data_IF_850011910248
#
_entry.id   IF_850011910248
#
_cell.length_a   1.000
_cell.length_b   1.000
_cell.length_c   1.000
_cell.angle_alpha   90.00
_cell.angle_beta   90.00
_cell.angle_gamma   90.00
#
_symmetry.space_group_name_H-M   'P 1'
#
loop_
_entity.id
_entity.type
_entity.pdbx_description
1 polymer ?
#
# COMPACT_ATOMS: atom_id res chain seq x y z
N UNK A 1 7.35 -3.95 -3.35
CA UNK A 1 7.11 -2.31 -3.08
C UNK A 1 6.73 -1.73 -4.34
N UNK A 2 5.92 -0.66 -4.67
CA UNK A 2 5.28 -0.27 -5.90
C UNK A 2 6.08 0.68 -6.32
N UNK A 3 6.26 1.01 -7.57
CA UNK A 3 7.03 1.84 -8.23
C UNK A 3 5.66 2.47 -9.11
N UNK A 4 5.78 3.66 -8.63
CA UNK A 4 4.45 4.54 -9.53
C UNK A 4 5.07 5.49 -10.52
N UNK A 5 5.92 6.26 -10.58
CA UNK A 5 6.32 6.71 -11.65
C UNK A 5 7.63 6.42 -11.89
N UNK A 6 8.35 6.41 -13.40
CA UNK A 6 9.30 6.26 -13.77
C UNK A 6 9.68 7.03 -15.19
N UNK A 7 10.03 8.12 -15.68
CA UNK A 7 10.47 8.79 -16.67
C UNK A 7 11.75 8.09 -17.48
N UNK A 8 11.83 6.71 -17.04
CA UNK A 8 13.33 5.87 -17.85
C UNK A 8 14.53 6.21 -16.82
N UNK A 9 14.09 6.35 -15.30
CA UNK A 9 15.04 6.83 -14.14
C UNK A 9 15.83 5.61 -13.41
N UNK A 10 14.88 4.63 -13.77
CA UNK A 10 15.14 3.35 -13.52
C UNK A 10 14.98 2.19 -14.09
N UNK A 11 15.94 0.95 -13.98
CA UNK A 11 16.95 0.92 -12.78
C UNK A 11 18.20 1.65 -13.47
N UNK A 12 19.15 2.48 -12.47
CA UNK A 12 20.26 2.71 -12.17
C UNK A 12 21.19 1.56 -12.85
N UNK A 13 22.30 2.35 -13.30
CA UNK A 13 22.74 1.18 -13.59
C UNK A 13 24.07 0.39 -13.08
N UNK A 14 24.55 0.70 -11.54
CA UNK A 14 25.83 0.60 -10.76
C UNK A 14 26.86 1.09 -10.83
N UNK A 15 27.11 1.63 -11.90
CA UNK A 15 28.23 2.65 -12.15
C UNK A 15 28.80 3.89 -11.82
N UNK A 16 27.16 4.32 -10.98
CA UNK A 16 26.91 5.86 -10.70
C UNK A 16 27.70 6.00 -9.22
N UNK A 17 28.27 7.40 -9.20
CA UNK A 17 27.81 8.32 -7.80
C UNK A 17 26.80 8.48 -7.51
N UNK A 18 26.71 8.36 -6.25
CA UNK A 18 25.16 8.31 -5.96
C UNK A 18 24.79 9.21 -5.05
N UNK A 19 24.35 10.34 -4.49
CA UNK A 19 24.14 10.90 -3.48
C UNK A 19 22.68 10.50 -3.16
N UNK A 20 22.53 9.70 -1.35
CA UNK A 20 21.76 9.56 -0.85
C UNK A 20 21.46 10.42 0.08
N UNK A 21 20.06 11.17 0.19
CA UNK A 21 19.58 12.41 1.40
C UNK A 21 18.15 12.20 1.59
N UNK A 22 17.72 13.25 1.89
CA UNK A 22 16.29 12.99 2.58
C UNK A 22 16.32 12.66 4.39
N UNK A 23 15.46 12.04 5.18
CA UNK A 23 16.10 11.87 6.54
C UNK A 23 15.97 10.27 6.71
N UNK A 24 15.33 9.50 5.43
CA UNK A 24 15.48 8.25 6.31
C UNK A 24 16.47 7.31 5.38
N UNK A 25 17.72 7.72 5.51
CA UNK A 25 19.02 6.90 4.76
C UNK A 25 19.51 6.34 5.25
N UNK A 26 19.76 6.46 7.05
CA UNK A 26 21.07 5.64 7.62
C UNK A 26 19.98 5.47 9.06
N UNK A 27 20.77 4.83 10.19
CA UNK A 27 20.85 4.40 11.75
C UNK A 27 19.13 4.82 11.88
N UNK A 28 19.03 5.29 13.61
CA UNK A 28 17.71 5.25 13.39
C UNK A 28 16.71 5.38 13.04
N UNK A 29 16.88 6.75 11.93
CA UNK A 29 15.93 7.56 11.53
C UNK A 29 15.61 6.68 10.52
N UNK A 30 16.18 5.74 10.06
CA UNK A 30 16.09 4.66 8.81
C UNK A 30 15.21 3.69 9.32
N UNK A 31 15.55 2.81 10.94
CA UNK A 31 15.00 2.04 11.23
C UNK A 31 13.56 2.35 11.69
N UNK A 32 13.82 3.26 12.00
CA UNK A 32 11.67 4.47 12.40
C UNK A 32 11.15 4.09 11.21
N UNK A 33 11.36 4.47 10.43
CA UNK A 33 10.35 4.49 8.90
C UNK A 33 10.30 2.96 8.04
N UNK A 34 11.87 2.39 8.31
CA UNK A 34 11.23 1.22 7.95
C UNK A 34 10.11 0.14 8.43
N UNK A 35 10.42 0.41 10.10
CA UNK A 35 9.36 -0.71 10.56
C UNK A 35 8.18 -0.41 11.38
N UNK A 36 7.95 1.17 11.01
CA UNK A 36 6.81 2.04 11.46
C UNK A 36 6.59 1.32 13.11
N UNK A 37 5.06 1.71 13.01
CA UNK A 37 4.71 1.85 14.39
C UNK A 37 4.39 0.18 14.76
N UNK A 38 3.93 -0.10 16.02
CA UNK A 38 3.83 -1.46 16.65
C UNK A 38 5.03 -2.43 16.81
N UNK A 39 6.06 -1.85 16.14
CA UNK A 39 7.50 -2.73 16.33
C UNK A 39 8.52 -2.66 17.64
N UNK A 40 7.79 -3.17 18.08
CA UNK A 40 8.87 -3.05 20.05
C UNK A 40 8.75 -2.21 20.74
N UNK A 41 7.46 -0.96 20.53
CA UNK A 41 6.74 -0.65 21.18
C UNK A 41 5.50 0.25 20.30
N UNK A 42 4.60 0.48 21.08
CA UNK A 42 3.14 1.12 20.19
C UNK A 42 3.59 2.00 19.07
N UNK A 43 4.07 3.11 19.35
CA UNK A 43 4.46 3.76 18.62
C UNK A 43 5.88 3.87 17.82
N UNK A 44 6.31 2.86 17.58
CA UNK A 44 7.74 2.01 17.34
C UNK A 44 8.71 1.81 18.02
N UNK A 45 10.05 1.81 17.85
CA UNK A 45 11.00 1.44 18.37
C UNK A 45 11.52 2.56 19.70
N UNK A 46 10.86 2.14 20.68
CA UNK A 46 11.41 3.19 21.45
C UNK A 46 12.70 3.68 22.40
N UNK A 47 13.15 4.83 22.94
CA UNK A 47 14.55 5.02 22.83
C UNK A 47 15.50 3.79 23.95
N UNK A 48 14.63 3.02 24.84
CA UNK A 48 14.92 2.03 25.99
C UNK A 48 14.43 0.32 25.26
N UNK A 49 14.15 0.54 23.81
CA UNK A 49 14.12 -0.38 23.31
C UNK A 49 15.15 -1.68 22.80
N UNK A 50 15.35 -2.96 22.51
CA UNK A 50 16.40 -3.15 22.17
C UNK A 50 16.20 -2.48 20.21
N UNK A 51 17.25 -2.25 19.48
CA UNK A 51 16.98 -2.13 18.05
C UNK A 51 17.28 -4.01 17.57
N UNK A 52 16.03 -4.25 16.41
CA UNK A 52 16.27 -4.94 15.43
C UNK A 52 17.36 -4.85 14.93
N UNK A 53 17.76 -6.20 14.28
CA UNK A 53 18.44 -6.55 13.14
C UNK A 53 17.72 -5.92 11.63
N UNK A 54 18.27 -4.77 11.59
CA UNK A 54 18.39 -3.80 10.31
C UNK A 54 19.25 -3.76 8.89
N UNK A 55 18.86 -3.62 7.47
CA UNK A 55 19.86 -3.15 6.62
C UNK A 55 19.15 -1.45 5.73
N UNK A 56 19.90 -0.77 6.16
CA UNK A 56 19.41 0.65 6.15
C UNK A 56 19.79 1.00 4.37
N UNK A 57 18.96 1.86 3.88
CA UNK A 57 18.91 2.52 2.74
C UNK A 57 20.60 2.33 1.96
N UNK A 58 21.37 3.16 3.50
CA UNK A 58 23.02 3.66 2.88
C UNK A 58 23.51 1.91 2.63
N UNK A 59 23.07 1.10 3.71
CA UNK A 59 23.63 0.13 3.77
C UNK A 59 23.16 -0.84 2.27
N UNK A 60 22.44 -1.12 2.02
CA UNK A 60 21.70 -1.71 0.72
C UNK A 60 22.45 -1.19 -0.49
N UNK A 61 22.42 0.36 -0.91
CA UNK A 61 23.02 0.64 -1.46
C UNK A 61 24.61 0.28 -1.98
N UNK A 62 25.31 1.19 -0.88
CA UNK A 62 26.69 0.86 -0.20
C UNK A 62 27.30 -0.68 -0.72
N UNK A 63 26.38 -1.76 -0.62
CA UNK A 63 26.55 -3.14 -0.99
C UNK A 63 26.73 -3.46 -2.28
N UNK A 64 25.70 -2.75 -2.89
CA UNK A 64 25.09 -2.71 -4.75
C UNK A 64 26.39 -2.63 -5.75
N UNK A 65 26.73 -1.19 -4.93
CA UNK A 65 28.00 -0.37 -5.94
C UNK A 65 29.20 -0.05 -5.32
N UNK A 66 28.96 -0.38 -3.82
CA UNK A 66 30.22 -0.26 -3.37
C UNK A 66 30.18 1.13 -2.45
N UNK A 67 30.41 1.55 -0.93
CA UNK A 67 31.08 2.20 -0.38
C UNK A 67 31.71 3.55 -0.58
N UNK A 68 32.68 3.49 -1.80
CA UNK A 68 33.59 4.56 -2.46
C UNK A 68 32.80 5.29 -2.79
N UNK A 69 31.15 4.79 -3.60
CA UNK A 69 30.53 5.55 -5.12
C UNK A 69 28.94 5.91 -4.41
N UNK A 70 29.19 6.10 -3.25
CA UNK A 70 27.91 6.61 -2.03
C UNK A 70 28.38 7.89 -1.48
N UNK A 71 27.46 9.37 -1.37
CA UNK A 71 27.73 10.49 -0.40
C UNK A 71 26.32 10.56 -0.10
N UNK A 72 26.34 10.92 1.13
CA UNK A 72 25.34 10.78 2.12
C UNK A 72 25.16 12.29 2.74
N UNK A 73 23.84 13.01 2.46
CA UNK A 73 23.81 14.16 2.77
C UNK A 73 22.33 13.69 3.72
N UNK A 74 22.40 13.38 4.85
CA UNK A 74 21.05 12.91 5.44
C UNK A 74 20.33 14.02 6.31
N UNK A 75 18.98 14.28 6.33
CA UNK A 75 18.28 15.78 6.58
C UNK A 75 18.13 15.31 8.23
N UNK A 76 17.61 15.87 8.59
CA UNK A 76 16.98 16.01 10.47
C UNK A 76 15.89 15.23 10.57
N UNK A 77 15.62 14.59 11.29
CA UNK A 77 14.59 14.01 11.69
C UNK A 77 14.49 13.52 12.97
N UNK A 78 13.10 14.11 13.86
CA UNK A 78 13.06 13.92 15.32
C UNK A 78 11.83 12.89 15.65
N UNK A 79 12.24 11.79 15.66
CA UNK A 79 10.71 10.89 16.27
C UNK A 79 10.17 11.69 17.76
N UNK A 80 8.94 11.79 17.20
CA UNK A 80 7.93 12.61 18.40
C UNK A 80 6.43 11.60 18.77
N UNK A 81 7.07 10.75 19.63
CA UNK A 81 5.97 9.00 19.80
C UNK A 81 4.92 9.58 20.16
N UNK A 82 4.66 10.54 20.87
CA UNK A 82 3.38 11.73 21.91
C UNK A 82 2.63 12.87 20.99
N UNK A 83 3.14 12.98 20.01
CA UNK A 83 2.44 13.82 18.92
C UNK A 83 2.06 13.40 17.98
N UNK A 84 1.39 14.35 17.21
CA UNK A 84 0.65 13.48 16.10
C UNK A 84 1.41 14.67 14.89
N UNK A 85 2.47 13.68 14.82
CA UNK A 85 3.78 13.90 13.61
C UNK A 85 5.19 14.09 14.32
N UNK A 86 6.20 13.96 13.36
CA UNK A 86 7.79 13.83 14.14
C UNK A 86 8.37 15.32 13.41
N UNK A 87 9.24 15.42 13.83
CA UNK A 87 10.16 16.75 13.33
C UNK A 87 11.17 16.08 11.95
N UNK A 88 10.78 17.42 10.92
CA UNK A 88 12.04 17.00 9.93
C UNK A 88 12.77 18.65 9.50
N UNK A 89 13.91 18.67 9.47
CA UNK A 89 14.68 19.64 9.59
C UNK A 89 15.05 19.79 8.09
N UNK A 90 15.55 20.78 7.33
CA UNK A 90 16.62 20.64 5.93
C UNK A 90 17.54 21.88 6.41
N UNK A 91 18.51 21.30 7.48
CA UNK A 91 19.60 22.10 7.96
C UNK A 91 20.77 22.45 7.24
N UNK A 92 20.90 21.20 6.38
CA UNK A 92 21.99 21.28 5.68
C UNK A 92 22.37 21.43 3.92
N UNK A 93 21.05 22.62 3.56
CA UNK A 93 20.97 22.46 2.10
C UNK A 93 22.01 22.94 1.14
N UNK A 94 23.07 23.80 1.48
CA UNK A 94 24.28 23.84 1.08
C UNK A 94 24.93 22.68 1.01
N UNK A 95 24.95 21.53 1.48
CA UNK A 95 25.60 20.73 1.44
C UNK A 95 25.10 19.82 0.15
N UNK A 96 23.54 19.56 0.42
CA UNK A 96 22.55 18.65 -0.30
C UNK A 96 22.86 19.38 -1.92
N UNK A 97 22.65 20.01 -1.99
CA UNK A 97 22.93 20.96 -3.11
C UNK A 97 24.06 20.97 -4.05
N UNK A 98 25.02 20.61 -3.06
CA UNK A 98 26.83 20.88 -3.93
C UNK A 98 26.72 19.06 -4.23
N UNK A 99 26.58 18.32 -2.93
CA UNK A 99 26.62 17.05 -3.91
C UNK A 99 25.23 16.64 -5.01
N UNK A 100 24.35 17.03 -5.04
CA UNK A 100 23.45 16.82 -5.67
C UNK A 100 24.24 17.11 -7.13
N UNK A 101 25.29 18.06 -7.47
CA UNK A 101 25.61 18.84 -8.53
C UNK A 101 26.76 18.18 -8.68
N UNK A 102 27.12 17.34 -8.12
CA UNK A 102 28.17 16.62 -8.45
C UNK A 102 27.90 14.85 -8.17
N UNK A 103 26.64 14.72 -8.10
CA UNK A 103 26.12 13.27 -8.65
C UNK A 103 25.86 12.95 -9.68
N UNK A 104 25.74 11.34 -10.27
CA UNK A 104 25.84 10.92 -11.29
C UNK A 104 23.73 10.44 -11.36
N UNK A 105 23.48 9.96 -9.87
CA UNK A 105 22.22 10.12 -9.58
C UNK A 105 21.74 10.32 -8.28
N UNK A 106 20.93 10.46 -7.84
CA UNK A 106 20.31 11.29 -6.32
C UNK A 106 19.30 10.25 -5.93
N UNK A 107 18.78 10.07 -4.99
CA UNK A 107 18.03 8.88 -4.20
C UNK A 107 17.99 9.48 -3.15
N UNK A 108 16.10 10.12 -2.90
CA UNK A 108 15.77 11.27 -2.09
C UNK A 108 14.48 10.53 -1.27
N UNK A 109 15.04 10.15 0.03
CA UNK A 109 14.50 9.43 0.80
C UNK A 109 13.36 10.22 1.52
N UNK A 110 11.48 10.07 1.25
CA UNK A 110 10.75 11.14 1.71
C UNK A 110 9.63 9.99 2.57
N UNK A 111 8.67 10.48 2.99
CA UNK A 111 7.69 10.06 3.99
C UNK A 111 7.35 10.48 5.20
N UNK A 112 7.00 8.89 5.78
CA UNK A 112 7.02 9.35 7.57
C UNK A 112 7.57 8.82 8.65
N UNK A 113 8.06 9.01 9.57
CA UNK A 113 8.65 8.19 10.96
C UNK A 113 7.31 7.53 10.96
N UNK A 114 7.31 6.15 12.43
CA UNK A 114 6.91 5.55 13.01
C UNK A 114 5.53 6.42 13.71
N UNK A 115 4.25 5.93 13.31
CA UNK A 115 3.36 6.02 14.45
C UNK A 115 1.94 4.85 14.29
N UNK A 116 1.47 4.73 15.69
CA UNK A 116 0.27 4.11 15.58
C UNK A 116 -1.26 5.17 15.91
N UNK A 117 -2.51 4.08 15.29
CA UNK A 117 -3.76 5.29 15.94
C UNK A 117 -4.12 6.30 15.57
N UNK A 118 -4.45 6.93 16.33
CA UNK A 118 -4.33 8.08 16.22
C UNK A 118 -3.82 9.21 15.91
N UNK A 119 -2.43 9.38 16.78
CA UNK A 119 -1.12 9.47 16.53
C UNK A 119 -0.64 9.69 14.98
N UNK A 120 -1.38 9.26 13.96
CA UNK A 120 -1.14 9.21 12.61
C UNK A 120 -2.17 9.76 12.10
N UNK A 121 -3.67 10.39 12.57
CA UNK A 121 -4.17 10.89 11.92
C UNK A 121 -3.96 12.06 11.45
N UNK A 122 -4.27 12.52 10.18
CA UNK A 122 -3.75 13.78 9.28
C UNK A 122 -5.00 14.92 8.73
N UNK A 123 -4.71 16.28 8.92
CA UNK A 123 -5.73 16.95 8.01
C UNK A 123 -5.46 16.76 6.34
N UNK A 124 -3.96 16.91 6.27
CA UNK A 124 -2.94 17.02 4.81
C UNK A 124 -2.74 15.84 4.66
N UNK A 125 -2.83 15.42 3.38
CA UNK A 125 -1.54 15.00 2.57
C UNK A 125 -0.20 14.74 2.30
N UNK A 126 0.34 16.27 2.52
CA UNK A 126 1.40 16.84 1.68
C UNK A 126 2.49 16.27 2.71
N UNK A 127 3.96 16.28 2.27
CA UNK A 127 5.00 16.07 2.72
C UNK A 127 4.94 17.16 3.51
N UNK A 128 6.14 16.53 4.91
CA UNK A 128 6.67 18.12 5.52
C UNK A 128 7.30 19.14 4.52
N UNK A 129 7.13 20.20 5.04
CA UNK A 129 7.59 21.36 3.85
C UNK A 129 9.12 21.20 4.03
N UNK A 130 9.85 20.57 5.13
CA UNK A 130 11.19 20.57 5.37
C UNK A 130 11.35 19.17 3.95
N UNK A 131 10.70 18.33 3.58
CA UNK A 131 10.78 17.42 2.99
C UNK A 131 10.56 17.72 1.62
N UNK A 132 9.29 18.57 1.13
CA UNK A 132 9.43 19.21 0.11
C UNK A 132 10.43 20.35 -0.31
N UNK A 133 11.08 21.23 0.41
CA UNK A 133 12.21 21.87 0.62
C UNK A 133 13.47 21.05 -0.23
N UNK A 134 13.77 19.87 0.58
CA UNK A 134 14.94 18.91 -0.08
C UNK A 134 14.72 18.55 -1.19
N UNK A 135 13.21 18.22 -1.76
CA UNK A 135 13.37 17.45 -2.96
C UNK A 135 13.52 18.40 -4.36
N UNK A 136 12.79 20.20 -4.22
CA UNK A 136 12.84 21.08 -4.64
C UNK A 136 14.43 21.21 -5.18
N UNK A 137 15.12 21.22 -3.97
CA UNK A 137 16.37 21.77 -3.82
C UNK A 137 17.31 20.53 -4.44
N UNK A 138 17.32 19.15 -4.81
CA UNK A 138 18.15 18.24 -5.23
C UNK A 138 17.00 18.60 -7.07
N UNK A 139 16.35 18.57 -7.34
CA UNK A 139 15.82 18.95 -8.56
C UNK A 139 16.19 20.18 -9.14
N UNK A 140 16.81 20.98 -8.81
CA UNK A 140 17.20 22.67 -9.04
C UNK A 140 18.79 22.54 -9.13
N UNK A 141 19.28 21.55 -8.25
CA UNK A 141 20.75 21.21 -7.89
C UNK A 141 21.42 19.91 -8.92
N UNK A 142 20.86 19.18 -9.29
CA UNK A 142 20.97 17.90 -10.48
C UNK A 142 21.35 18.52 -11.59
N UNK A 143 22.05 17.80 -12.27
CA UNK A 143 22.33 17.91 -13.67
C UNK A 143 20.72 18.11 -14.48
N UNK A 144 20.70 18.25 -15.66
CA UNK A 144 19.44 17.80 -16.17
C UNK A 144 19.29 16.35 -16.73
N UNK A 145 20.51 15.90 -16.81
CA UNK A 145 20.46 14.56 -17.32
C UNK A 145 20.95 13.56 -15.40
N UNK A 146 20.63 13.97 -14.29
CA UNK A 146 21.18 13.27 -13.07
C UNK A 146 19.34 12.85 -13.02
N UNK A 147 19.52 11.20 -12.90
CA UNK A 147 18.02 11.17 -12.15
C UNK A 147 17.52 10.82 -10.99
N UNK A 148 16.60 11.93 -10.85
CA UNK A 148 16.64 11.91 -9.35
C UNK A 148 15.39 11.40 -8.66
N UNK A 149 15.40 10.16 -7.94
CA UNK A 149 14.82 9.06 -7.69
C UNK A 149 14.23 9.33 -5.94
N UNK A 150 12.44 9.48 -6.07
CA UNK A 150 12.18 8.79 -4.64
C UNK A 150 11.88 8.27 -3.96
N UNK A 151 12.72 7.69 -2.95
CA UNK A 151 11.77 6.34 -2.04
C UNK A 151 11.15 6.86 -0.55
N UNK A 152 9.93 6.52 -1.37
CA UNK A 152 8.56 6.98 -0.10
C UNK A 152 8.65 5.65 1.03
N UNK A 153 9.08 6.33 2.11
CA UNK A 153 8.92 5.39 3.52
C UNK A 153 7.67 5.69 4.12
N UNK A 154 6.33 5.64 4.01
CA UNK A 154 5.38 5.83 4.73
C UNK A 154 4.39 4.51 4.81
N UNK A 155 3.07 4.53 6.44
CA UNK A 155 2.14 3.58 6.48
C UNK A 155 0.98 4.01 5.87
N UNK A 156 0.74 5.23 5.07
CA UNK A 156 -0.05 5.95 4.59
C UNK A 156 -0.12 6.68 3.15
N UNK A 157 -0.91 7.39 2.44
CA UNK A 157 -0.65 7.70 1.13
C UNK A 157 -0.25 9.23 1.67
N UNK A 158 1.00 9.98 0.90
CA UNK A 158 1.74 11.23 1.37
C UNK A 158 1.80 11.83 0.10
N UNK A 159 2.26 13.15 0.42
CA UNK A 159 2.94 13.82 -0.88
C UNK A 159 1.62 14.19 -1.72
N UNK A 160 2.02 14.38 -2.45
CA UNK A 160 1.28 14.82 -3.94
C UNK A 160 1.74 15.37 -5.26
N UNK A 161 1.05 15.93 -6.35
CA UNK A 161 1.64 16.24 -7.55
C UNK A 161 2.70 16.95 -7.83
N UNK A 162 2.98 18.12 -6.59
CA UNK A 162 3.59 19.19 -6.74
C UNK A 162 4.78 18.93 -5.92
N UNK A 163 5.22 17.55 -5.64
CA UNK A 163 6.37 17.81 -5.15
C UNK A 163 7.07 16.57 -5.85
N UNK A 164 5.89 15.34 -6.90
CA UNK A 164 6.33 14.07 -7.23
C UNK A 164 7.06 14.77 -8.70
N UNK A 165 6.34 15.86 -9.59
CA UNK A 165 6.61 16.76 -10.61
C UNK A 165 8.20 16.89 -10.75
N UNK A 166 9.06 16.91 -9.68
CA UNK A 166 10.25 16.80 -9.19
C UNK A 166 11.39 15.79 -9.31
N UNK A 167 10.71 14.66 -9.42
CA UNK A 167 11.10 13.14 -9.19
C UNK A 167 11.04 12.71 -10.56
N UNK A 168 12.11 11.78 -10.80
CA UNK A 168 12.17 11.29 -12.48
C UNK A 168 11.45 9.49 -12.11
N UNK A 169 11.87 9.19 -11.11
CA UNK A 169 10.85 8.23 -10.49
C UNK A 169 10.46 7.76 -9.04
N UNK A 170 9.31 7.80 -8.72
CA UNK A 170 9.05 6.87 -7.06
C UNK A 170 8.32 6.04 -6.86
N UNK A 171 9.26 5.30 -6.01
CA UNK A 171 9.42 3.99 -5.30
C UNK A 171 8.49 4.04 -3.97
N UNK A 172 6.82 3.47 -3.56
CA UNK A 172 6.49 3.48 -2.74
C UNK A 172 7.59 2.13 -1.44
N UNK A 173 7.86 2.18 -0.82
CA UNK A 173 8.49 0.93 0.20
C UNK A 173 7.85 0.27 1.39
N UNK A 174 6.46 1.63 1.71
CA UNK A 174 5.80 1.19 2.89
C UNK A 174 6.96 1.03 4.14
N UNK A 175 6.72 0.42 4.67
CA UNK A 175 7.24 0.17 6.06
C UNK A 175 7.98 -1.12 5.53
N UNK A 176 8.93 -1.45 5.07
CA UNK A 176 9.15 -2.73 4.67
C UNK A 176 9.94 -3.51 5.73
N UNK A 177 9.92 -3.38 7.09
CA UNK A 177 10.84 -4.06 7.86
C UNK A 177 12.51 -3.80 7.70
N UNK A 178 13.09 -5.16 8.36
CA UNK A 178 14.24 -5.34 8.57
C UNK A 178 15.61 -5.58 7.39
N UNK A 179 15.06 -5.97 6.30
CA UNK A 179 15.46 -5.79 4.96
C UNK A 179 14.88 -4.80 3.86
N UNK A 180 14.53 -4.38 4.50
CA UNK A 180 13.68 -3.48 3.64
C UNK A 180 14.53 -2.29 2.80
N UNK A 181 16.22 -1.73 3.57
CA UNK A 181 17.45 -1.15 2.87
C UNK A 181 17.64 -2.16 1.46
N UNK A 182 18.14 -3.19 2.14
CA UNK A 182 18.54 -4.51 0.95
C UNK A 182 17.30 -4.67 -0.69
N UNK A 183 16.22 -4.58 -0.13
CA UNK A 183 14.86 -4.97 -0.86
C UNK A 183 14.83 -3.24 -1.66
N UNK A 184 15.05 -2.27 -1.48
CA UNK A 184 14.70 -1.03 -2.04
C UNK A 184 16.28 -1.06 -2.93
N UNK A 185 17.21 -1.23 -2.46
CA UNK A 185 18.56 -1.34 -3.32
C UNK A 185 18.35 -2.46 -4.52
N UNK A 186 18.11 -3.38 -4.23
CA UNK A 186 17.97 -4.42 -5.46
C UNK A 186 16.83 -3.93 -6.11
N UNK A 187 15.67 -3.16 -5.56
CA UNK A 187 14.59 -2.62 -7.15
C UNK A 187 15.52 -1.71 -7.68
N UNK A 188 15.85 -0.63 -7.18
CA UNK A 188 16.51 0.49 -7.72
C UNK A 188 18.19 -0.02 -8.84
N UNK A 189 18.32 -0.72 -8.37
CA UNK A 189 19.47 -1.63 -9.65
C UNK A 189 18.84 -2.36 -10.48
N UNK A 190 17.74 -2.68 -10.14
CA UNK A 190 17.17 -3.92 -11.57
C UNK A 190 17.21 -5.34 -10.81
N UNK A 191 18.28 -5.73 -9.82
CA UNK A 191 18.10 -6.75 -9.53
C UNK A 191 16.85 -7.53 -8.92
N UNK A 192 15.88 -7.12 -8.54
CA UNK A 192 14.66 -7.03 -8.26
C UNK A 192 13.95 -5.91 -8.87
N UNK A 193 12.83 -7.00 -10.12
CA UNK A 193 12.07 -5.91 -11.11
C UNK A 193 10.85 -5.70 -9.91
N UNK A 194 9.90 -4.58 -9.66
CA UNK A 194 9.35 -4.63 -9.15
C UNK A 194 7.53 -5.18 -9.64
N UNK A 195 7.15 -5.49 -8.72
CA UNK A 195 5.76 -6.19 -9.08
C UNK A 195 4.41 -5.93 -7.77
N UNK A 196 4.84 -4.26 -7.00
CA UNK A 196 3.87 -4.20 -6.21
C UNK A 196 2.94 -3.08 -6.91
N UNK A 197 1.90 -3.82 -6.13
CA UNK A 197 0.36 -3.05 -6.99
C UNK A 197 0.04 -2.17 -5.61
N UNK A 198 -0.65 -0.58 -5.32
CA UNK A 198 -1.61 0.13 -4.47
C UNK A 198 -2.39 -1.00 -4.40
N UNK A 199 -2.59 -1.25 -2.69
CA UNK A 199 -3.82 -1.93 -2.39
C UNK A 199 -4.86 -1.17 -1.97
N UNK A 200 -4.38 0.47 -2.32
CA UNK A 200 -5.43 1.46 -2.11
C UNK A 200 -5.58 2.65 -2.99
N UNK A 201 -6.67 3.66 -3.08
CA UNK A 201 -6.52 4.35 -3.84
C UNK A 201 -5.53 5.63 -3.51
N UNK A 202 -4.65 6.50 -3.94
CA UNK A 202 -4.21 7.42 -3.69
C UNK A 202 -4.62 8.83 -4.24
N UNK A 203 -5.53 9.24 -2.73
CA UNK A 203 -6.19 10.46 -3.21
C UNK A 203 -5.17 11.92 -3.63
N UNK A 204 -5.50 12.63 -4.51
CA UNK A 204 -5.07 13.85 -4.83
C UNK A 204 -4.55 14.87 -3.51
N UNK A 205 -5.77 14.84 -2.42
CA UNK A 205 -5.71 15.63 -0.89
C UNK A 205 -7.14 15.23 -0.31
N UNK A 206 -6.70 15.70 0.94
CA UNK A 206 -7.42 14.73 2.23
C UNK A 206 -8.91 14.91 1.87
N UNK A 207 -9.54 15.96 0.94
CA UNK A 207 -11.26 16.36 0.75
C UNK A 207 -11.80 15.27 -0.49
N UNK A 208 -10.68 14.39 -1.11
CA UNK A 208 -10.99 12.88 -1.68
C UNK A 208 -10.82 11.73 -0.64
N UNK A 209 -10.19 11.82 0.57
CA UNK A 209 -10.25 10.34 1.42
C UNK A 209 -11.30 9.36 1.40
N UNK A 210 -12.85 9.88 0.99
CA UNK A 210 -13.35 8.98 0.72
C UNK A 210 -13.23 8.46 -0.78
N UNK A 211 -12.29 8.49 -1.41
CA UNK A 211 -12.49 8.05 -2.68
C UNK A 211 -11.84 5.97 -2.73
N UNK A 212 -12.61 5.39 -2.93
CA UNK A 212 -12.44 3.62 -3.05
C UNK A 212 -12.49 3.57 -4.74
N UNK A 213 -11.96 2.56 -5.00
CA UNK A 213 -12.11 1.98 -6.27
C UNK A 213 -12.99 1.27 -6.49
N UNK A 214 -13.81 1.18 -5.54
CA UNK A 214 -15.72 0.38 -5.74
C UNK A 214 -16.60 1.58 -5.32
N UNK A 215 -16.32 2.77 -5.30
CA UNK A 215 -17.47 3.72 -5.39
C UNK A 215 -18.28 3.34 -6.23
N UNK A 216 -19.64 4.13 -5.55
CA UNK A 216 -20.84 4.09 -6.36
C UNK A 216 -21.11 4.85 -7.57
N UNK A 217 -22.04 4.66 -8.07
CA UNK A 217 -22.57 5.85 -8.88
C UNK A 217 -23.66 6.54 -8.86
N UNK A 218 -23.75 7.81 -9.07
CA UNK A 218 -22.65 8.85 -9.52
C UNK A 218 -21.49 9.39 -8.30
N UNK A 219 -20.55 8.76 -8.84
CA UNK A 219 -19.43 9.31 -8.92
C UNK A 219 -18.76 10.63 -9.01
N UNK A 220 -18.90 11.68 -8.17
CA UNK A 220 -18.15 12.33 -9.26
C UNK A 220 -16.47 12.50 -9.38
N UNK A 221 -16.27 12.93 -10.22
CA UNK A 221 -14.93 12.56 -11.07
C UNK A 221 -13.47 12.86 -10.33
N UNK A 222 -13.29 11.87 -9.40
CA UNK A 222 -12.50 12.09 -8.17
C UNK A 222 -11.40 11.00 -8.76
N UNK A 223 -10.67 11.96 -10.13
CA UNK A 223 -9.70 11.36 -10.34
C UNK A 223 -8.35 11.27 -9.43
N UNK A 224 -7.77 10.46 -8.75
CA UNK A 224 -7.22 9.75 -7.65
C UNK A 224 -5.84 10.43 -8.36
N UNK A 225 -4.92 10.76 -7.71
CA UNK A 225 -3.49 10.90 -7.93
C UNK A 225 -2.62 9.64 -8.44
N UNK A 226 -3.06 8.26 -7.88
CA UNK A 226 -2.83 7.04 -8.23
C UNK A 226 -4.13 5.90 -7.71
N UNK A 227 -4.17 5.25 -9.19
CA UNK A 227 -5.40 4.57 -8.40
C UNK A 227 -5.34 3.13 -7.72
N UNK A 228 -6.19 2.37 -7.19
CA UNK A 228 -5.92 1.65 -6.94
C UNK A 228 -5.19 -0.07 -7.90
N UNK A 229 -3.84 -0.62 -7.69
CA UNK A 229 -3.36 -1.27 -8.70
C UNK A 229 -2.34 -0.71 -9.57
N UNK A 230 -2.57 0.51 -9.22
CA UNK A 230 -1.20 1.32 -9.86
C UNK A 230 -0.13 0.50 -9.17
N UNK A 231 1.43 0.17 -9.87
CA UNK A 231 2.48 -0.36 -9.83
C UNK A 231 2.71 -0.25 -11.23
N UNK A 232 4.03 0.46 -11.66
CA UNK A 232 4.87 -0.15 -12.77
C UNK A 232 5.84 -1.46 -12.72
N UNK A 233 6.20 -1.66 -13.59
CA UNK A 233 7.01 -2.77 -13.60
C UNK A 233 8.68 -2.37 -14.90
N UNK A 234 9.53 -3.11 -14.78
CA UNK A 234 10.69 -2.83 -15.54
C UNK A 234 10.35 -3.35 -16.51
N UNK A 235 9.67 -4.21 -17.08
CA UNK A 235 9.48 -5.12 -18.31
C UNK A 235 7.37 -4.41 -18.14
N UNK A 236 6.83 -4.98 -19.24
CA UNK A 236 5.40 -4.64 -19.70
C UNK A 236 4.71 -5.91 -20.18
N UNK A 237 3.17 -6.13 -20.12
CA UNK A 237 2.20 -7.50 -19.90
C UNK A 237 1.01 -6.63 -20.86
N UNK A 238 0.66 -7.72 -21.90
CA UNK A 238 -0.28 -7.94 -22.53
C UNK A 238 -1.13 -8.82 -22.33
N UNK A 239 -2.55 -8.94 -22.19
CA UNK A 239 -3.47 -9.86 -21.81
C UNK A 239 -4.22 -9.94 -23.29
N UNK A 240 -4.82 -11.58 -23.73
CA UNK A 240 -5.18 -11.85 -24.76
C UNK A 240 -6.25 -12.98 -24.73
N UNK A 241 -7.59 -13.12 -25.08
CA UNK A 241 -8.17 -14.33 -24.76
C UNK A 241 -8.72 -14.70 -23.15
N UNK A 242 -9.10 -13.27 -22.77
CA UNK A 242 -10.31 -13.60 -21.74
C UNK A 242 -11.48 -14.01 -21.85
N UNK A 243 -11.37 -15.39 -20.93
CA UNK A 243 -12.56 -16.37 -21.08
C UNK A 243 -13.39 -16.79 -19.36
N UNK A 244 -14.40 -17.03 -19.34
CA UNK A 244 -15.08 -16.98 -17.90
C UNK A 244 -15.57 -18.49 -18.13
N UNK A 245 -15.35 -19.34 -17.15
CA UNK A 245 -16.07 -20.72 -17.41
C UNK A 245 -16.24 -21.13 -15.74
N UNK A 246 -17.50 -21.54 -15.67
CA UNK A 246 -18.59 -21.99 -17.08
C UNK A 246 -19.17 -20.36 -17.13
N UNK A 247 -19.28 -19.72 -18.65
CA UNK A 247 -19.71 -18.84 -18.61
C UNK A 247 -21.20 -18.46 -18.09
N UNK A 248 -22.10 -19.40 -17.83
CA UNK A 248 -23.25 -19.35 -17.43
C UNK A 248 -23.72 -20.28 -15.93
N UNK A 249 -23.84 -19.74 -15.27
CA UNK A 249 -24.36 -20.64 -13.72
C UNK A 249 -25.57 -20.29 -13.78
N UNK A 250 -26.18 -21.54 -13.33
CA UNK A 250 -27.51 -21.55 -13.09
C UNK A 250 -28.39 -21.12 -11.59
N UNK A 251 -26.92 -21.23 -10.42
CA UNK A 251 -27.49 -20.81 -8.97
C UNK A 251 -26.37 -20.58 -8.54
N UNK A 252 -25.76 -19.35 -7.97
CA UNK A 252 -25.16 -19.13 -6.72
C UNK A 252 -25.04 -20.18 -5.57
N UNK A 253 -26.25 -20.86 -5.68
CA UNK A 253 -26.33 -21.76 -4.22
C UNK A 253 -25.51 -22.91 -4.75
N UNK A 254 -25.22 -23.32 -5.81
CA UNK A 254 -25.38 -24.61 -6.31
C UNK A 254 -23.73 -24.96 -6.84
N UNK A 255 -22.73 -23.25 -7.12
CA UNK A 255 -21.70 -23.50 -7.64
C UNK A 255 -20.92 -22.21 -6.78
N UNK A 256 -19.73 -22.28 -6.53
CA UNK A 256 -19.34 -21.15 -5.36
C UNK A 256 -18.46 -19.84 -5.77
N UNK A 257 -17.79 -20.98 -6.89
CA UNK A 257 -16.62 -19.74 -7.64
C UNK A 257 -16.99 -20.42 -9.66
N UNK A 258 -16.71 -19.35 -10.48
CA UNK A 258 -16.26 -19.68 -11.65
C UNK A 258 -14.62 -19.35 -11.70
N UNK A 259 -13.80 -19.60 -12.78
CA UNK A 259 -12.52 -18.87 -13.53
C UNK A 259 -12.80 -18.27 -14.06
N UNK A 260 -11.90 -17.70 -13.98
CA UNK A 260 -11.53 -16.26 -14.94
C UNK A 260 -10.27 -16.80 -15.95
N UNK A 261 -10.25 -17.17 -16.86
CA UNK A 261 -9.14 -17.39 -17.47
C UNK A 261 -8.54 -16.28 -18.58
N UNK A 262 -7.23 -15.93 -18.78
CA UNK A 262 -6.38 -15.00 -19.21
C UNK A 262 -5.16 -15.28 -19.70
N UNK A 263 -5.13 -14.80 -21.33
CA UNK A 263 -3.78 -15.28 -21.71
C UNK A 263 -2.88 -13.61 -21.53
N UNK A 264 -1.48 -14.05 -20.54
CA UNK A 264 -0.43 -13.00 -20.00
C UNK A 264 0.77 -12.95 -20.64
N UNK A 265 1.12 -12.34 -21.47
CA UNK A 265 2.78 -12.48 -22.53
C UNK A 265 3.29 -11.38 -21.98
N UNK A 266 4.67 -11.47 -21.33
CA UNK A 266 5.39 -10.79 -21.12
C UNK A 266 6.36 -10.28 -22.51
N UNK A 267 5.79 -9.25 -22.89
CA UNK A 267 6.26 -8.04 -24.05
C UNK A 267 7.14 -7.11 -23.76
N UNK A 268 8.15 -7.15 -22.77
CA UNK A 268 9.33 -6.15 -22.69
C UNK A 268 10.49 -6.82 -22.13
N UNK A 269 11.75 -6.35 -21.74
CA UNK A 269 12.86 -7.19 -22.33
C UNK A 269 13.65 -7.83 -21.03
N UNK A 270 13.20 -7.56 -19.62
CA UNK A 270 13.59 -8.17 -18.59
C UNK A 270 11.97 -9.32 -18.00
N UNK A 271 12.69 -10.36 -17.34
CA UNK A 271 11.74 -11.40 -16.67
C UNK A 271 11.34 -10.43 -15.22
N UNK A 272 9.84 -10.86 -15.29
CA UNK A 272 9.23 -9.86 -14.28
C UNK A 272 7.76 -10.94 -13.50
N UNK A 273 7.47 -10.45 -12.46
CA UNK A 273 6.32 -11.06 -11.69
C UNK A 273 5.31 -10.07 -12.08
N UNK A 274 3.97 -10.53 -12.58
CA UNK A 274 3.04 -9.74 -12.67
C UNK A 274 1.78 -10.22 -11.65
N UNK A 275 0.79 -9.71 -11.81
CA UNK A 275 -0.26 -9.48 -10.52
C UNK A 275 -2.10 -9.25 -11.40
N UNK A 276 -2.60 -10.22 -11.99
CA UNK A 276 -3.25 -10.58 -12.80
C UNK A 276 -5.15 -10.13 -12.01
N UNK A 277 -5.20 -9.20 -12.12
CA UNK A 277 -6.34 -8.91 -11.25
C UNK A 277 -8.32 -9.05 -12.29
N UNK A 278 -8.53 -9.67 -11.58
CA UNK A 278 -10.23 -9.85 -11.93
C UNK A 278 -11.42 -9.19 -11.51
N UNK A 279 -12.10 -8.77 -12.33
CA UNK A 279 -13.06 -7.66 -11.61
C UNK A 279 -14.36 -8.06 -12.16
N UNK A 280 -15.33 -7.36 -12.00
CA UNK A 280 -16.31 -7.22 -12.33
C UNK A 280 -16.65 -5.80 -12.45
N UNK A 281 -16.95 -4.95 -13.38
CA UNK A 281 -17.18 -3.63 -13.81
C UNK A 281 -18.61 -3.06 -14.36
N UNK A 282 -19.18 -4.13 -14.60
CA UNK A 282 -21.00 -3.97 -15.15
C UNK A 282 -21.45 -4.88 -14.13
N UNK A 283 -22.72 -4.20 -13.46
CA UNK A 283 -23.78 -5.19 -12.94
C UNK A 283 -25.17 -4.16 -13.18
N UNK A 284 -26.41 -4.95 -13.11
CA UNK A 284 -27.65 -4.96 -13.37
C UNK A 284 -27.55 -5.46 -11.89
N UNK A 285 -28.87 -4.38 -10.93
CA UNK A 285 -29.36 -5.57 -10.05
C UNK A 285 -30.55 -4.33 -9.22
N UNK A 286 -31.23 -4.74 -8.38
CA UNK A 286 -32.66 -4.60 -7.57
C UNK A 286 -31.64 -3.03 -6.92
N UNK A 287 -30.67 -3.45 -6.45
CA UNK A 287 -29.79 -2.04 -5.75
C UNK A 287 -28.48 -1.28 -6.44
N UNK A 288 -28.13 -0.34 -5.96
CA UNK A 288 -27.12 0.40 -6.51
C UNK A 288 -25.76 -0.32 -6.11
N UNK A 289 -25.00 -0.50 -7.12
CA UNK A 289 -23.68 -1.37 -7.03
C UNK A 289 -22.24 -0.57 -7.37
N UNK A 290 -21.19 -0.92 -6.70
CA UNK A 290 -19.62 -0.19 -7.28
C UNK A 290 -19.66 -0.57 -8.68
N UNK A 291 -19.31 1.01 -9.18
CA UNK A 291 -18.75 0.72 -10.15
C UNK A 291 -17.89 -0.28 -11.01
N UNK A 292 -16.77 -1.10 -9.75
CA UNK A 292 -16.12 -2.14 -9.64
C UNK A 292 -15.95 -2.86 -8.82
N UNK A 293 -15.75 -4.05 -8.55
CA UNK A 293 -15.28 -4.86 -7.87
C UNK A 293 -14.46 -6.17 -8.11
N UNK A 294 -13.07 -6.05 -6.85
CA UNK A 294 -12.44 -7.15 -7.25
C UNK A 294 -12.98 -8.46 -7.23
N UNK A 295 -13.13 -9.21 -7.94
CA UNK A 295 -13.19 -10.84 -8.17
C UNK A 295 -12.40 -11.59 -7.60
N UNK A 296 -11.20 -11.82 -7.76
CA UNK A 296 -10.24 -12.57 -7.37
C UNK A 296 -8.52 -11.74 -8.46
N UNK A 297 -7.06 -12.50 -7.80
CA UNK A 297 -6.02 -12.34 -8.43
C UNK A 297 -5.40 -13.10 -8.15
N UNK A 298 -4.44 -13.45 -9.49
CA UNK A 298 -3.29 -14.69 -9.37
C UNK A 298 -2.04 -13.66 -9.97
N UNK A 299 -0.79 -14.10 -9.13
CA UNK A 299 0.38 -13.91 -9.84
C UNK A 299 1.10 -14.80 -10.70
N UNK A 300 1.64 -14.17 -11.39
CA UNK A 300 2.17 -14.92 -12.43
C UNK A 300 3.93 -14.39 -12.47
N UNK A 301 4.72 -15.33 -13.27
CA UNK A 301 6.28 -14.84 -12.99
C UNK A 301 6.09 -15.42 -14.90
N UNK A 302 6.69 -14.28 -15.40
CA UNK A 302 7.28 -14.71 -17.01
C UNK A 302 8.97 -14.21 -17.52
N UNK A 303 9.09 -15.01 -18.05
CA UNK A 303 10.44 -14.69 -19.03
C UNK A 303 10.30 -13.96 -20.09
N UNK A 304 11.42 -13.29 -20.79
CA UNK A 304 11.09 -11.96 -21.64
C UNK A 304 10.07 -12.72 -22.90
N UNK A 305 9.17 -12.36 -23.79
CA UNK A 305 8.48 -12.80 -24.42
C UNK A 305 7.83 -14.39 -24.30
N UNK A 306 7.96 -14.63 -22.81
CA UNK A 306 6.90 -16.17 -22.73
C UNK A 306 5.52 -15.64 -22.51
N UNK A 307 4.65 -16.11 -22.60
CA UNK A 307 2.92 -16.50 -22.44
C UNK A 307 2.58 -17.51 -21.63
N UNK A 308 1.97 -17.44 -20.99
CA UNK A 308 1.03 -18.42 -20.01
C UNK A 308 -0.23 -18.19 -20.13
N UNK A 309 -1.13 -18.82 -19.84
CA UNK A 309 -2.87 -19.18 -19.73
C UNK A 309 -2.87 -19.16 -18.25
N UNK A 310 -3.65 -17.91 -17.41
CA UNK A 310 -3.31 -17.18 -15.79
C UNK A 310 -4.80 -17.43 -15.90
N UNK A 311 -4.94 -18.45 -14.76
CA UNK A 311 -6.55 -18.76 -14.10
C UNK A 311 -6.82 -18.13 -12.79
N UNK A 312 -8.00 -17.25 -12.65
CA UNK A 312 -8.42 -16.06 -11.23
C UNK A 312 -9.37 -16.95 -10.82
N UNK A 313 -9.18 -17.60 -9.61
CA UNK A 313 -10.54 -18.24 -9.32
C UNK A 313 -11.51 -16.85 -8.53
N UNK A 314 -12.65 -16.42 -9.01
CA UNK A 314 -13.64 -16.10 -8.90
C UNK A 314 -14.58 -16.51 -7.84
N UNK A 315 -14.69 -16.19 -6.83
CA UNK A 315 -15.76 -16.35 -6.23
C UNK A 315 -17.15 -15.56 -6.28
N UNK A 316 -18.17 -16.42 -6.61
CA UNK A 316 -19.64 -15.90 -7.04
C UNK A 316 -20.39 -14.92 -5.80
N UNK A 317 -19.91 -15.35 -4.53
CA UNK A 317 -20.22 -14.69 -3.56
C UNK A 317 -19.70 -13.22 -2.99
N UNK A 318 -18.87 -12.72 -3.61
CA UNK A 318 -18.17 -11.24 -4.26
C UNK A 318 -18.71 -10.43 -5.28
N UNK A 319 -20.55 -10.94 -5.63
CA UNK A 319 -21.15 -10.25 -6.59
C UNK A 319 -22.22 -10.25 -5.57
N UNK A 320 -22.49 -10.72 -4.61
CA UNK A 320 -23.69 -10.81 -3.29
C UNK A 320 -23.80 -9.19 -3.15
N UNK A 321 -24.99 -8.83 -2.92
CA UNK A 321 -25.48 -7.77 -2.63
C UNK A 321 -26.80 -7.42 -1.33
N UNK A 322 -27.27 -6.80 -0.61
CA UNK A 322 -27.98 -6.86 0.56
C UNK A 322 -28.95 -5.65 0.08
N UNK A 323 -29.93 -6.89 -0.05
CA UNK A 323 -30.84 -5.92 -1.02
C UNK A 323 -32.47 -5.47 0.56
N UNK A 324 -33.12 -4.85 -0.03
CA UNK A 324 -33.73 -3.63 0.87
C UNK A 324 -32.90 -2.33 1.48
N UNK A 325 -33.76 -1.39 1.83
CA UNK A 325 -33.41 0.44 1.95
C UNK A 325 -32.30 -0.11 2.86
N UNK A 326 -31.50 1.16 3.90
CA UNK A 326 -30.84 1.53 4.29
C UNK A 326 -30.08 0.48 5.91
N UNK A 327 -31.40 0.28 6.24
CA UNK A 327 -30.97 -1.06 7.13
C UNK A 327 -30.29 -2.12 7.19
N UNK A 328 -30.40 -2.28 5.83
CA UNK A 328 -29.76 -4.23 5.30
C UNK A 328 -30.58 -5.01 5.56
N UNK A 329 -31.59 -5.23 5.94
CA UNK A 329 -32.57 -6.54 6.86
C UNK A 329 -32.64 -7.33 5.53
N UNK A 330 -32.44 -7.65 4.56
CA UNK A 330 -32.41 -8.43 4.04
C UNK A 330 -31.26 -9.45 3.61
N UNK A 331 -31.11 -10.71 3.62
CA UNK A 331 -30.18 -11.70 3.72
C UNK A 331 -29.37 -11.08 1.91
N UNK A 332 -27.97 -11.53 2.07
CA UNK A 332 -26.94 -11.27 1.15
C UNK A 332 -27.76 -12.37 0.13
N UNK A 333 -27.57 -11.91 -1.08
CA UNK A 333 -27.82 -12.33 -2.16
C UNK A 333 -27.30 -12.44 -3.26
N UNK A 334 -26.87 -13.22 -4.49
CA UNK A 334 -26.17 -13.05 -5.61
C UNK A 334 -27.50 -13.01 -6.62
N UNK A 335 -27.42 -12.10 -7.53
CA UNK A 335 -29.07 -11.71 -8.59
C UNK A 335 -28.64 -12.05 -9.92
N UNK A 336 -29.97 -12.89 -10.21
CA UNK A 336 -30.01 -12.77 -11.66
C UNK A 336 -29.73 -12.14 -12.32
N UNK A 337 -28.57 -12.22 -13.40
CA UNK A 337 -28.04 -11.30 -14.39
C UNK A 337 -27.11 -11.76 -15.22
N UNK A 338 -26.56 -10.85 -16.19
CA UNK A 338 -25.36 -10.67 -16.87
C UNK A 338 -24.55 -9.49 -16.09
N UNK A 339 -23.16 -10.24 -15.79
CA UNK A 339 -22.16 -9.64 -14.98
C UNK A 339 -20.91 -9.40 -16.25
N UNK A 340 -20.56 -8.16 -16.24
CA UNK A 340 -19.26 -7.66 -17.23
C UNK A 340 -18.07 -8.28 -16.28
N UNK A 341 -17.09 -9.18 -16.69
CA UNK A 341 -15.65 -9.18 -16.17
C UNK A 341 -15.14 -9.27 -16.88
N UNK A 342 -14.00 -7.98 -16.25
CA UNK A 342 -12.52 -7.48 -17.04
C UNK A 342 -11.09 -7.83 -16.30
N UNK A 343 -10.49 -7.96 -17.06
CA UNK A 343 -9.02 -8.48 -16.78
C UNK A 343 -8.45 -7.08 -17.32
N UNK A 344 -7.91 -6.12 -17.50
CA UNK A 344 -6.86 -5.14 -18.26
C UNK A 344 -7.76 -4.18 -19.18
N UNK A 345 -8.21 -4.29 -20.59
CA UNK A 345 -8.72 -3.77 -21.60
C UNK A 345 -9.73 -4.93 -21.97
N UNK A 346 -9.60 -6.29 -21.72
CA UNK A 346 -10.35 -7.25 -22.02
C UNK A 346 -11.59 -7.01 -21.47
N UNK A 347 -12.81 -7.95 -21.71
CA UNK A 347 -14.42 -8.19 -21.35
C UNK A 347 -14.95 -9.40 -21.73
N UNK A 348 -15.74 -10.21 -20.33
CA UNK A 348 -16.02 -11.42 -20.60
C UNK A 348 -17.56 -11.08 -20.12
N UNK A 349 -18.52 -12.30 -20.62
CA UNK A 349 -19.69 -11.73 -19.97
C UNK A 349 -19.59 -13.08 -18.96
N UNK A 350 -20.39 -13.41 -17.32
CA UNK A 350 -21.00 -14.29 -17.04
C UNK A 350 -22.28 -14.06 -16.44
N UNK A 351 -23.32 -14.98 -16.71
CA UNK A 351 -24.76 -14.91 -16.73
C UNK A 351 -24.65 -16.27 -15.24
N UNK A 352 -25.30 -15.09 -14.59
CA UNK A 352 -26.43 -15.89 -13.41
C UNK A 352 -27.44 -16.28 -13.48
N UNK A 353 -28.56 -17.41 -13.63
CA UNK A 353 -29.71 -17.69 -14.23
C UNK A 353 -30.51 -17.71 -13.08
N UNK A 354 -30.20 -18.04 -11.99
CA UNK A 354 -31.33 -17.73 -10.82
C UNK A 354 -30.88 -16.63 -9.67
N UNK A 355 -31.50 -16.01 -9.26
CA UNK A 355 -30.92 -15.01 -7.86
C UNK A 355 -31.09 -16.55 -6.46
N UNK A 356 -30.51 -16.10 -5.86
CA UNK A 356 -29.49 -17.33 -4.45
C UNK A 356 -29.01 -16.64 -2.92
N UNK A 357 -28.92 -17.26 -2.09
CA UNK A 357 -28.56 -16.96 -0.78
C UNK A 357 -26.98 -17.11 -1.45
N UNK A 358 -26.16 -16.05 -0.99
CA UNK A 358 -24.70 -16.17 -0.26
C UNK A 358 -24.05 -16.36 0.70
N UNK A 359 -24.23 -17.36 0.52
CA UNK A 359 -23.30 -18.21 2.35
C UNK A 359 -24.33 -18.34 3.05
N UNK A 360 -23.90 -19.14 4.22
CA UNK A 360 -24.90 -19.55 4.92
C UNK A 360 -24.61 -18.50 6.25
N UNK A 361 -25.77 -18.04 6.86
CA UNK A 361 -26.13 -17.10 8.10
C UNK A 361 -26.90 -16.21 8.26
N UNK A 362 -27.94 -16.20 8.86
CA UNK A 362 -29.19 -15.43 9.17
C UNK A 362 -28.54 -13.47 9.12
N UNK A 363 -28.60 -12.65 8.70
CA UNK A 363 -28.19 -11.70 8.81
C UNK A 363 -28.07 -11.33 10.57
N UNK A 364 -26.53 -10.70 10.93
CA UNK A 364 -26.54 -10.18 12.11
C UNK A 364 -27.82 -8.99 12.37
N UNK A 365 -28.69 -8.89 13.12
CA UNK A 365 -29.55 -7.66 13.43
C UNK A 365 -28.58 -7.12 13.53
N UNK A 366 -28.43 -5.62 13.18
CA UNK A 366 -28.11 -4.34 13.86
C UNK A 366 -29.04 -4.10 15.23
N UNK A 367 -28.30 -4.69 16.26
CA UNK A 367 -28.75 -4.09 17.45
C UNK A 367 -28.07 -2.83 17.44
N UNK A 368 -29.09 -2.12 16.97
CA UNK A 368 -29.42 -0.58 17.61
C UNK A 368 -29.14 -0.37 18.71
N UNK A 369 -27.86 -0.27 19.41
CA UNK A 369 -27.77 0.39 20.96
C UNK A 369 -28.28 1.56 20.78
N UNK A 370 -29.77 2.14 21.04
CA UNK A 370 -30.63 2.96 21.59
C UNK A 370 -30.26 3.68 22.69
N UNK A 371 -29.01 3.05 22.87
CA UNK A 371 -29.21 3.76 24.87
C UNK A 371 -27.55 4.20 24.46
N UNK A 372 -27.11 4.81 23.98
CA UNK A 372 -26.29 5.71 23.64
C UNK A 372 -27.01 7.00 23.96
N UNK A 373 -27.39 7.64 25.27
CA UNK A 373 -27.29 8.70 25.70
C UNK A 373 -26.56 9.86 26.34
N UNK A 374 -26.66 10.78 24.93
CA UNK A 374 -24.80 12.11 25.34
C UNK A 374 -25.29 12.25 27.35
N UNK A 375 -25.00 12.33 28.27
CA UNK A 375 -24.31 12.54 29.44
C UNK A 375 -24.81 11.41 30.31
N UNK A 376 -23.63 11.08 30.97
CA UNK A 376 -23.72 11.42 32.39
C UNK A 376 -21.83 10.66 32.81
N UNK A 377 -21.28 11.74 32.78
CA UNK A 377 -19.59 11.48 33.26
C UNK A 377 -19.99 11.74 34.52
N UNK A 378 -19.74 10.73 35.79
CA UNK A 378 -19.24 10.50 37.22
C UNK A 378 -19.01 9.31 37.52
N UNK A 379 -17.68 9.22 38.21
CA UNK A 379 -17.31 8.27 39.40
C UNK A 379 -17.53 7.12 39.19
N UNK A 380 -16.20 6.32 39.73
CA UNK A 380 -15.88 5.09 39.55
C UNK A 380 -14.26 4.48 39.77
N UNK A 381 -13.53 5.36 40.22
CA UNK A 381 -12.13 5.49 40.36
C UNK A 381 -12.03 5.68 42.14
N UNK A 382 -11.81 4.62 42.70
CA UNK A 382 -11.41 4.69 44.55
C UNK A 382 -10.45 3.29 44.26
N UNK A 383 -8.90 3.21 44.42
CA UNK A 383 -8.33 2.57 44.75
C UNK A 383 -7.21 4.17 45.21
N UNK A 384 -7.06 3.18 46.92
CA UNK A 384 -6.04 4.13 47.23
C UNK A 384 -4.72 2.97 48.13
N UNK A 385 -3.38 3.49 48.25
CA UNK A 385 -2.54 2.57 48.28
C UNK A 385 -2.54 1.76 49.28
N UNK A 386 -1.13 0.91 49.51
CA UNK A 386 -1.04 -0.40 50.08
C UNK A 386 -0.84 -0.88 51.42
N UNK A 387 -1.27 -1.82 52.03
CA UNK A 387 -0.70 -2.22 53.52
C UNK A 387 -0.88 -4.08 53.33
N UNK A 388 -0.16 -4.85 53.42
CA UNK A 388 0.43 -6.27 54.07
C UNK A 388 -0.55 -7.21 54.22
N UNK A 389 0.12 -8.43 53.81
CA UNK A 389 -0.08 -9.78 53.64
C UNK A 389 -1.24 -10.12 55.13
N UNK A 390 -1.00 -11.83 55.29
CA UNK A 390 -1.29 -13.40 53.94
C UNK A 390 -2.55 -13.90 53.99
N UNK A 391 -2.14 -14.64 53.66
CA UNK A 391 -2.89 -16.35 53.27
C UNK A 391 -4.09 -16.77 52.51
N UNK A 392 -3.19 -18.40 51.64
CA UNK A 392 -4.35 -18.94 51.39
C UNK A 392 -5.01 -18.72 50.22
N UNK A 393 -5.36 -19.92 49.23
CA UNK A 393 -4.29 -20.81 48.77
C UNK A 393 -5.50 -21.40 47.71
N UNK A 394 -4.26 -21.84 47.08
CA UNK A 394 -4.71 -22.85 45.18
C UNK A 394 -5.83 -22.69 44.72
N UNK A 395 -6.19 -23.10 43.53
CA UNK A 395 -5.07 -23.18 42.20
C UNK A 395 -6.10 -23.02 41.01
N UNK A 396 -5.50 -23.33 39.90
CA UNK A 396 -5.81 -24.30 38.91
C UNK A 396 -5.26 -22.88 37.55
N UNK A 397 -3.79 -23.23 37.42
CA UNK A 397 -3.45 -23.73 36.21
C UNK A 397 -3.22 -25.46 35.27
N UNK A 398 -3.29 -24.99 34.37
CA UNK A 398 -2.95 -26.30 33.38
C UNK A 398 -4.11 -26.91 32.64
N UNK A 399 -4.27 -26.73 31.24
CA UNK A 399 -4.17 -28.18 30.42
C UNK A 399 -4.42 -27.35 29.29
N UNK A 400 -3.31 -27.13 28.39
CA UNK A 400 -3.45 -27.45 26.50
C UNK A 400 -2.52 -27.86 26.05
N UNK A 401 -1.66 -29.15 26.02
CA UNK A 401 -0.57 -29.40 24.87
C UNK A 401 -1.19 -31.22 25.05
N UNK A 402 -2.27 -31.67 24.05
CA UNK A 402 -2.16 -32.36 23.38
C UNK A 402 -2.32 -32.50 21.59
#
# INVERSE_FOLDING_TARGET
MTLLENDDALPLSGDENVLLTGPFVDGDAALHAQMGGWTLGWQGIMADSARPWATTLREGVADAIGAGSVTVEQTGFTFQPWQNGDGYAFDNEEAVRAAAADADAVVVTIGEGPHSEGYGDRDELALPDAQQAVVAAVADAAGDDTPVVGVEFAGSPRGGARTFEHLDALLMAYQPGSAGGSAVARTLYGEHVPSGRLPFVWPQHVGQATNHYNAYPPSRGNDPLYEFGRGLSYTSFEYADLAVEPGTVESAAERDAVTVSVTVTNTGDHAGYHVVEAYNTQSYGSVLQPNRRLLGTERVSLDPGESARVEVEAPLRTLSVVPGAIPGVEGKRVEAGDYEVSVGDQTATLTVAETASAGEGEPIPVETDDDWSPGNSDDGNGRGPPDDKPGNGNGLLGRLLD
#
